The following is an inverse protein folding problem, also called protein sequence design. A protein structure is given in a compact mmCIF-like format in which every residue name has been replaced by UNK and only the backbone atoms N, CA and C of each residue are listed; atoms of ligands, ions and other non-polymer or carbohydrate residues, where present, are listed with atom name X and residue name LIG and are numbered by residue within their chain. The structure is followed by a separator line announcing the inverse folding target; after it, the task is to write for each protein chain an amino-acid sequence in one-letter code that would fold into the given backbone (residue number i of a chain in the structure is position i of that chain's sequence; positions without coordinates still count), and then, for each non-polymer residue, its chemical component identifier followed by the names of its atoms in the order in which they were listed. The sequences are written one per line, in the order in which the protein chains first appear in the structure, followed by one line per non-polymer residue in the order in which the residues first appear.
data_IF_358532935924
#
_entry.id   IF_358532935924
#
_cell.length_a   1.000
_cell.length_b   1.000
_cell.length_c   1.000
_cell.angle_alpha   90.00
_cell.angle_beta   90.00
_cell.angle_gamma   90.00
#
_symmetry.space_group_name_H-M   'P 1'
#
loop_
_entity.id
_entity.type
_entity.pdbx_description
1 polymer ?
#
# COMPACT_ATOMS: atom_id res chain seq x y z
N UNK A 1 -13.47 7.86 -10.75
CA UNK A 1 -12.17 7.73 -10.02
C UNK A 1 -12.57 7.74 -8.49
N UNK A 2 -11.97 6.88 -8.01
CA UNK A 2 -12.19 6.48 -6.80
C UNK A 2 -10.33 6.90 -5.99
N UNK A 3 -11.18 7.55 -5.03
CA UNK A 3 -9.92 8.75 -3.86
C UNK A 3 -10.23 8.22 -2.68
N UNK A 4 -9.23 7.63 -1.87
CA UNK A 4 -9.07 7.25 -0.36
C UNK A 4 -8.53 8.48 -0.07
N UNK A 5 -9.28 8.57 1.94
CA UNK A 5 -9.07 9.41 3.07
C UNK A 5 -8.81 8.54 4.14
N UNK A 6 -7.52 8.62 4.72
CA UNK A 6 -7.05 7.76 6.04
C UNK A 6 -8.46 8.23 7.17
N UNK A 7 -8.68 7.45 7.93
CA UNK A 7 -9.11 7.43 9.38
C UNK A 7 -8.47 7.51 10.27
N UNK A 8 -8.59 8.49 11.54
CA UNK A 8 -7.50 8.46 12.61
C UNK A 8 -7.47 7.83 13.66
N UNK A 9 -9.00 6.21 13.36
CA UNK A 9 -8.75 5.29 14.25
C UNK A 9 -7.98 4.40 13.76
N UNK A 10 -6.53 3.79 14.58
CA UNK A 10 -5.69 2.48 13.87
C UNK A 10 -5.68 1.77 15.44
N UNK A 11 -6.03 0.59 15.57
CA UNK A 11 -5.57 -0.26 16.41
C UNK A 11 -4.02 -0.77 15.69
N UNK A 12 -3.49 -1.97 16.32
CA UNK A 12 -2.44 -2.37 15.80
C UNK A 12 -2.56 -3.25 14.69
N UNK A 13 -3.73 -3.68 14.59
CA UNK A 13 -3.89 -4.59 13.49
C UNK A 13 -5.40 -4.29 12.37
N UNK A 14 -5.86 -3.09 13.00
CA UNK A 14 -7.31 -2.43 11.63
C UNK A 14 -6.28 -1.23 11.35
N UNK A 15 -7.25 -1.19 9.76
CA UNK A 15 -6.75 0.52 8.91
C UNK A 15 -8.03 0.75 8.50
N UNK A 16 -8.78 2.14 8.72
CA UNK A 16 -9.94 2.21 7.81
C UNK A 16 -9.41 3.46 6.66
N UNK A 17 -10.24 2.91 5.55
CA UNK A 17 -9.83 3.56 4.19
C UNK A 17 -11.03 4.25 3.55
N UNK A 18 -11.32 5.72 3.98
CA UNK A 18 -12.69 6.05 3.37
C UNK A 18 -12.62 6.82 2.28
N UNK A 19 -13.63 5.81 1.57
CA UNK A 19 -13.46 5.69 0.05
C UNK A 19 -14.44 7.43 -0.35
N UNK A 20 -14.33 7.62 -1.84
CA UNK A 20 -15.33 8.44 -2.09
C UNK A 20 -14.67 8.25 -3.90
N UNK A 21 -16.51 7.65 -4.82
CA UNK A 21 -16.63 7.46 -6.40
C UNK A 21 -17.92 8.34 -6.56
N UNK A 22 -17.74 8.22 -7.62
CA UNK A 22 -18.69 8.37 -9.02
C UNK A 22 -19.91 8.42 -9.74
N UNK A 23 -20.54 7.76 -9.47
CA UNK A 23 -21.14 6.70 -9.92
C UNK A 23 -22.68 7.60 -10.19
N UNK A 24 -22.92 7.66 -12.00
CA UNK A 24 -24.02 7.94 -12.51
C UNK A 24 -24.36 9.84 -12.26
N UNK A 25 -23.31 10.13 -12.35
CA UNK A 25 -23.25 11.70 -11.71
C UNK A 25 -23.29 12.11 -10.37
N UNK A 26 -23.14 11.37 -9.27
CA UNK A 26 -23.19 11.45 -7.99
C UNK A 26 -22.10 11.03 -7.84
N UNK A 27 -21.85 11.55 -6.40
CA UNK A 27 -20.99 11.23 -5.36
C UNK A 27 -21.28 10.16 -4.28
N UNK A 28 -20.16 9.29 -4.25
CA UNK A 28 -21.22 8.01 -3.00
C UNK A 28 -19.67 7.93 -1.92
N UNK A 29 -19.99 7.56 -1.61
CA UNK A 29 -18.71 7.60 -0.03
C UNK A 29 -18.62 5.86 0.72
N UNK A 30 -17.47 5.70 1.24
CA UNK A 30 -18.31 4.19 1.65
C UNK A 30 -16.64 4.11 2.50
N UNK A 31 -16.52 3.34 3.47
CA UNK A 31 -15.77 2.99 4.38
C UNK A 31 -15.09 1.51 3.96
N UNK A 32 -13.79 1.47 3.91
CA UNK A 32 -13.45 -0.08 4.05
C UNK A 32 -12.56 -0.41 5.08
N UNK A 33 -12.39 -1.28 5.82
CA UNK A 33 -12.16 -1.80 7.54
C UNK A 33 -11.06 -3.07 6.83
N UNK A 34 -9.70 -2.78 6.93
CA UNK A 34 -8.63 -3.43 6.79
C UNK A 34 -7.97 -4.16 8.09
N UNK A 35 -8.21 -5.53 8.13
CA UNK A 35 -7.20 -5.95 8.85
C UNK A 35 -5.81 -6.56 8.54
N UNK A 36 -4.99 -6.18 9.23
CA UNK A 36 -3.84 -6.25 9.01
C UNK A 36 -2.97 -7.36 9.64
N UNK A 37 -1.80 -8.71 9.25
CA UNK A 37 -1.61 -9.42 9.54
C UNK A 37 0.19 -8.83 10.35
N UNK A 38 0.59 -8.36 11.15
CA UNK A 38 1.40 -8.30 11.63
C UNK A 38 2.44 -9.38 11.94
N UNK A 39 2.05 -10.47 12.33
CA UNK A 39 2.84 -11.62 12.34
C UNK A 39 3.22 -12.18 11.47
N UNK A 40 2.88 -11.86 10.41
CA UNK A 40 2.86 -12.82 9.12
C UNK A 40 3.62 -11.90 8.26
N UNK A 41 3.34 -10.70 8.08
CA UNK A 41 3.80 -9.90 7.33
C UNK A 41 4.58 -8.26 8.16
N UNK A 42 5.17 -8.00 8.75
CA UNK A 42 5.48 -7.54 9.36
C UNK A 42 5.81 -6.14 9.17
N UNK A 43 6.97 -6.24 8.16
CA UNK A 43 7.70 -5.01 7.46
C UNK A 43 6.40 -4.17 6.82
N UNK A 44 5.53 -5.12 5.99
CA UNK A 44 4.34 -4.76 5.02
C UNK A 44 3.24 -4.15 5.90
N UNK A 45 2.74 -4.53 7.18
CA UNK A 45 1.92 -4.11 7.68
C UNK A 45 2.60 -2.40 8.87
N UNK A 46 3.43 -2.38 9.01
CA UNK A 46 3.74 -1.39 9.73
C UNK A 46 4.09 -0.30 8.59
N UNK A 47 4.76 -0.41 7.52
CA UNK A 47 4.66 0.57 6.51
C UNK A 47 3.44 0.49 5.51
N UNK A 48 2.24 0.14 5.76
CA UNK A 48 0.94 0.39 4.93
C UNK A 48 0.21 1.36 6.48
N UNK A 49 0.17 0.93 8.21
CA UNK A 49 -0.17 1.85 8.48
C UNK A 49 0.78 3.00 8.80
N UNK A 50 2.16 3.52 8.68
CA UNK A 50 2.81 4.36 8.54
C UNK A 50 2.58 5.37 7.46
N UNK A 51 1.87 4.56 6.29
CA UNK A 51 1.68 5.84 5.58
C UNK A 51 0.07 6.30 5.39
N UNK A 52 -0.73 5.34 6.17
CA UNK A 52 -2.35 5.69 6.46
C UNK A 52 -1.53 7.18 7.32
N UNK A 53 -0.97 6.77 8.56
CA UNK A 53 -1.16 7.48 9.56
C UNK A 53 -0.07 8.80 9.17
N UNK A 54 0.78 9.09 8.20
CA UNK A 54 1.29 10.33 7.37
C UNK A 54 0.50 10.89 6.35
N UNK A 55 -0.84 10.37 6.05
CA UNK A 55 -1.49 10.94 5.27
C UNK A 55 -1.29 10.46 3.76
N UNK A 56 -0.36 9.90 3.63
CA UNK A 56 0.07 9.56 2.02
C UNK A 56 -0.78 8.61 1.16
N UNK A 57 -1.78 8.70 1.89
CA UNK A 57 -3.32 7.91 0.97
C UNK A 57 -4.16 8.87 0.48
N UNK A 58 -3.67 9.66 1.20
CA UNK A 58 -4.90 10.63 0.69
C UNK A 58 -5.05 11.34 -0.09
N UNK A 59 -6.36 11.19 -0.84
CA UNK A 59 -6.37 11.55 -2.27
C UNK A 59 -5.73 10.84 -3.37
N UNK A 60 -5.09 10.10 -2.83
CA UNK A 60 -4.89 9.13 -3.89
C UNK A 60 -5.97 8.03 -4.70
N UNK A 61 -5.61 7.72 -5.65
CA UNK A 61 -6.66 7.24 -6.89
C UNK A 61 -6.37 5.76 -6.68
N UNK A 62 -6.92 4.67 -6.90
CA UNK A 62 -7.22 3.33 -7.46
C UNK A 62 -6.82 3.58 -9.33
N UNK A 63 -5.56 3.53 -9.85
CA UNK A 63 -4.90 3.57 -10.55
C UNK A 63 -5.26 2.86 -11.99
N UNK A 64 -6.02 1.55 -11.18
CA UNK A 64 -5.76 0.33 -12.20
C UNK A 64 -7.16 -0.63 -11.42
N UNK A 65 -8.02 -1.11 -12.24
CA UNK A 65 -9.42 -1.61 -11.69
C UNK A 65 -9.67 -2.47 -12.91
N UNK A 66 -9.65 -3.60 -12.36
CA UNK A 66 -9.83 -5.38 -13.27
C UNK A 66 -10.81 -6.19 -13.01
N UNK A 67 -11.92 -6.01 -13.54
CA UNK A 67 -13.27 -6.61 -13.56
C UNK A 67 -12.86 -8.36 -13.33
N UNK A 68 -13.23 -8.88 -11.86
CA UNK A 68 -13.07 -10.23 -11.75
C UNK A 68 -12.01 -10.69 -11.45
N UNK A 69 -10.85 -9.75 -11.06
CA UNK A 69 -9.62 -9.60 -10.40
C UNK A 69 -9.52 -8.82 -9.67
N UNK A 70 -9.41 -7.01 -9.41
CA UNK A 70 -8.62 -6.52 -8.44
C UNK A 70 -8.50 -5.17 -8.35
N UNK A 71 -8.40 -4.54 -7.76
CA UNK A 71 -8.11 -3.00 -7.70
C UNK A 71 -7.33 -2.32 -6.67
N UNK A 72 -6.24 -1.51 -7.94
CA UNK A 72 -4.84 -1.50 -7.32
C UNK A 72 -4.75 -0.17 -7.01
N UNK A 73 -4.14 0.71 -6.15
CA UNK A 73 -4.07 2.06 -5.30
C UNK A 73 -2.41 2.35 -4.95
N UNK A 74 -2.62 3.31 -4.37
CA UNK A 74 -1.79 3.11 -3.42
C UNK A 74 0.23 4.36 -3.87
N UNK A 75 0.05 4.90 -5.36
CA UNK A 75 0.70 5.62 -5.41
C UNK A 75 0.81 6.78 -5.33
N UNK A 76 1.38 7.47 -3.84
CA UNK A 76 1.12 9.04 -3.54
C UNK A 76 2.30 9.46 -4.28
N UNK A 77 2.93 9.07 -5.22
CA UNK A 77 3.66 10.08 -5.54
C UNK A 77 3.61 10.58 -7.12
N UNK A 78 3.19 9.97 -7.89
CA UNK A 78 2.59 10.14 -9.52
C UNK A 78 1.32 10.22 -9.52
N UNK A 79 0.30 8.74 -8.67
CA UNK A 79 -0.82 8.58 -8.90
C UNK A 79 -1.16 7.86 -10.51
N UNK A 80 -0.30 7.48 -10.93
CA UNK A 80 -0.33 6.77 -12.51
C UNK A 80 0.08 4.82 -12.38
N UNK A 81 0.39 5.07 -11.39
CA UNK A 81 0.73 4.00 -10.84
C UNK A 81 2.67 3.50 -11.31
N UNK A 82 3.39 4.62 -11.56
CA UNK A 82 4.96 4.51 -11.65
C UNK A 82 5.80 5.14 -10.56
N UNK A 83 4.81 5.14 -9.45
CA UNK A 83 5.91 5.66 -8.37
C UNK A 83 5.21 4.92 -6.88
N UNK A 84 5.40 5.63 -5.84
CA UNK A 84 5.01 5.25 -4.73
C UNK A 84 6.69 4.49 -3.93
N UNK A 85 6.71 4.46 -3.04
CA UNK A 85 7.92 4.09 -1.99
C UNK A 85 7.33 3.84 -0.77
N UNK A 86 8.33 2.82 0.03
CA UNK A 86 8.23 2.76 1.54
C UNK A 86 8.51 3.94 2.23
N UNK A 87 8.24 3.97 3.68
CA UNK A 87 7.85 4.87 4.39
C UNK A 87 8.99 4.87 5.67
N UNK A 88 9.01 3.78 5.98
CA UNK A 88 10.12 2.57 6.57
C UNK A 88 11.52 2.19 5.88
N UNK A 89 12.29 1.99 6.56
CA UNK A 89 13.68 1.52 6.29
C UNK A 89 13.67 0.01 6.83
N UNK A 90 13.46 -1.26 5.27
CA UNK A 90 13.74 -2.63 5.69
C UNK A 90 15.35 -3.08 5.20
N UNK A 91 16.02 -1.84 4.72
CA UNK A 91 17.30 -2.33 4.19
C UNK A 91 17.45 -2.58 2.98
N UNK A 92 16.43 -2.26 2.16
CA UNK A 92 16.50 -2.35 0.65
C UNK A 92 16.35 -0.82 0.16
N UNK A 93 16.58 -0.43 -1.05
CA UNK A 93 17.09 0.34 -2.11
C UNK A 93 16.48 -0.03 -3.09
N UNK A 94 15.20 0.48 -3.88
CA UNK A 94 14.65 -0.04 -5.25
C UNK A 94 15.50 -1.31 -5.99
N UNK A 95 14.69 -2.44 -4.56
CA UNK A 95 15.30 -3.66 -4.70
C UNK A 95 16.64 -4.34 -4.14
N UNK A 96 17.28 -3.40 -4.13
CA UNK A 96 18.81 -4.03 -3.61
C UNK A 96 19.28 -3.83 -2.18
N UNK A 97 19.73 -4.92 -1.70
CA UNK A 97 20.21 -4.62 0.41
C UNK A 97 21.34 -3.85 0.20
N UNK A 98 20.94 -2.86 1.16
CA UNK A 98 21.97 -2.16 1.29
C UNK A 98 21.82 -2.20 3.24
N UNK A 99 23.54 -2.08 3.30
CA UNK A 99 24.10 -1.81 5.12
C UNK A 99 23.44 -0.49 5.61
N UNK A 100 22.98 0.68 5.17
CA UNK A 100 22.65 1.65 5.76
C UNK A 100 21.68 2.89 4.70
N UNK A 101 20.65 3.11 5.07
CA UNK A 101 19.29 3.88 4.76
C UNK A 101 20.46 5.15 4.63
N UNK A 102 21.31 5.87 4.95
CA UNK A 102 21.68 7.15 4.06
C UNK A 102 22.65 7.08 3.10
N UNK A 103 22.76 5.94 2.18
CA UNK A 103 22.81 5.69 0.65
C UNK A 103 22.02 5.29 0.20
N UNK A 104 20.80 5.66 0.32
CA UNK A 104 19.59 5.47 -0.44
C UNK A 104 18.70 6.33 0.33
N UNK A 105 18.35 7.02 -0.86
CA UNK A 105 16.88 8.69 -0.82
C UNK A 105 15.76 7.86 -0.61
N UNK A 106 15.34 8.26 0.39
CA UNK A 106 13.69 8.04 1.11
C UNK A 106 13.05 7.77 -0.60
N UNK A 107 13.02 8.15 -1.52
CA UNK A 107 11.89 7.74 -2.23
C UNK A 107 12.54 6.53 -3.07
N UNK A 108 13.84 6.01 -2.52
CA UNK A 108 14.45 4.73 -3.54
C UNK A 108 14.17 3.42 -2.09
N UNK A 109 13.34 3.82 -0.83
CA UNK A 109 13.02 3.15 0.26
C UNK A 109 12.21 1.31 -0.43
N UNK A 110 12.59 0.89 -0.71
CA UNK A 110 11.53 -0.97 -0.84
C UNK A 110 11.78 -1.96 0.22
N UNK A 111 10.70 -2.43 0.20
CA UNK A 111 10.66 -3.73 1.60
C UNK A 111 11.07 -5.15 0.86
N UNK A 112 11.70 -5.59 2.28
CA UNK A 112 12.36 -7.41 2.01
C UNK A 112 10.38 -7.74 1.62
N UNK A 113 10.82 -8.87 1.05
CA UNK A 113 9.72 -9.84 0.81
C UNK A 113 8.73 -10.75 1.43
N UNK A 114 7.97 -10.70 1.74
CA UNK A 114 7.16 -11.51 3.43
C UNK A 114 6.16 -12.33 2.55
N UNK A 115 6.31 -12.69 1.49
CA UNK A 115 5.21 -13.79 0.48
C UNK A 115 5.12 -15.28 0.85
N UNK A 116 6.48 -15.40 1.77
CA UNK A 116 6.54 -17.25 1.81
C UNK A 116 6.05 -17.45 3.49
N UNK A 117 4.80 -16.57 3.39
CA UNK A 117 3.56 -16.85 5.14
C UNK A 117 2.68 -17.90 5.20
N UNK A 118 2.56 -18.57 3.97
CA UNK A 118 1.32 -19.28 3.88
C UNK A 118 -0.51 -18.80 3.59
N UNK A 119 -0.18 -17.43 3.54
CA UNK A 119 -1.76 -16.91 3.03
C UNK A 119 -1.58 -16.77 1.73
N UNK A 120 -2.75 -16.82 1.29
CA UNK A 120 -3.11 -17.10 -0.21
C UNK A 120 -4.42 -15.31 -0.40
N UNK A 121 -3.85 -15.39 -1.53
CA UNK A 121 -4.81 -14.51 -2.56
C UNK A 121 -6.16 -15.00 -2.54
N UNK A 122 -7.40 -14.41 -1.18
CA UNK A 122 -8.39 -14.62 -1.50
C UNK A 122 -9.68 -13.25 -2.39
N UNK A 123 -10.66 -13.63 -2.31
CA UNK A 123 -11.43 -12.32 -2.56
C UNK A 123 -11.51 -11.60 -1.37
N UNK A 124 -11.30 -10.32 -1.26
CA UNK A 124 -11.51 -9.20 -0.71
C UNK A 124 -9.39 -9.00 0.47
N UNK A 125 -8.46 -9.95 -0.13
CA UNK A 125 -7.53 -9.52 0.71
C UNK A 125 -6.79 -8.29 0.02
N UNK A 126 -6.07 -8.16 0.75
CA UNK A 126 -4.88 -6.94 0.55
C UNK A 126 -3.57 -7.48 0.55
N UNK A 127 -3.13 -6.98 -0.17
CA UNK A 127 -1.61 -7.50 -1.19
C UNK A 127 -0.88 -6.36 -1.48
N UNK A 128 0.47 -6.47 -1.73
CA UNK A 128 1.47 -5.50 -1.69
C UNK A 128 2.05 -5.84 -3.48
N UNK A 129 1.62 -4.72 -4.33
CA UNK A 129 2.17 -4.41 -5.33
C UNK A 129 3.47 -4.51 -5.69
N UNK A 130 4.13 -5.03 -6.37
CA UNK A 130 5.74 -5.77 -6.72
C UNK A 130 5.45 -5.27 -8.12
N UNK A 131 7.28 -5.29 -8.93
CA UNK A 131 7.62 -5.33 -9.47
C UNK A 131 8.12 -7.23 -9.64
N UNK A 132 8.60 -8.00 -10.99
CA UNK A 132 8.61 -9.29 -10.94
C UNK A 132 10.25 -9.37 -10.12
N UNK A 133 10.73 -8.35 -9.91
CA UNK A 133 11.85 -8.19 -9.09
C UNK A 133 11.91 -8.34 -7.34
N UNK A 134 12.98 -9.05 -6.90
CA UNK A 134 12.76 -9.30 -5.40
C UNK A 134 12.87 -7.85 -4.34
N UNK A 135 12.33 -7.81 -3.42
CA UNK A 135 12.52 -6.62 -2.55
C UNK A 135 11.42 -5.21 -3.36
N UNK A 136 11.52 -5.34 -4.30
CA UNK A 136 10.48 -4.11 -4.90
C UNK A 136 9.10 -3.25 -3.89
N UNK A 137 8.85 -4.16 -3.01
CA UNK A 137 6.98 -3.68 -2.56
C UNK A 137 7.83 -2.40 -2.34
N UNK A 138 6.63 -1.36 -1.94
CA UNK A 138 6.92 0.07 -1.44
C UNK A 138 5.32 0.45 -1.20
N UNK A 139 4.80 1.17 -1.62
CA UNK A 139 3.04 1.98 -0.71
C UNK A 139 1.99 1.48 -2.11
N UNK A 140 2.53 0.79 -2.74
CA UNK A 140 1.04 -0.12 -3.77
C UNK A 140 0.82 -0.96 -3.41
N UNK A 141 -0.81 -0.83 -3.43
CA UNK A 141 -1.46 -1.76 -2.92
C UNK A 141 -2.77 -2.35 -3.94
N UNK A 142 -3.21 -3.95 -3.66
CA UNK A 142 -4.02 -4.22 -4.56
C UNK A 142 -5.26 -4.89 -3.43
#
# INVERSE_FOLDING_TARGET
MITIANSESTTTEYVELNLSWTENGATKTGTVSLELYPNDAPAHAENFKQLVVQGKYDGTQFHRVIDDFMIQGGDFTNGDGTGGHAVIWDGYCNGQAMENSADCAATGWTLGDEADNGLLHEVCTISMAKTNSPHTGGSQFF
#
